data_IF_961767713291
#
_entry.id   IF_961767713291
#
_cell.length_a   1.000
_cell.length_b   1.000
_cell.length_c   1.000
_cell.angle_alpha   90.00
_cell.angle_beta   90.00
_cell.angle_gamma   90.00
#
_symmetry.space_group_name_H-M   'P 1'
#
loop_
_entity.id
_entity.type
_entity.pdbx_description
1 polymer ?
#
# COMPACT_ATOMS: atom_id res chain seq x y z
N UNK A 1 6.92 1.51 17.48
CA UNK A 1 6.72 2.34 16.47
C UNK A 1 6.89 1.91 15.15
N UNK A 2 8.31 1.67 14.53
CA UNK A 2 8.87 1.04 13.28
C UNK A 2 8.05 -0.64 12.98
N UNK A 3 7.54 -1.37 13.93
CA UNK A 3 6.96 -2.54 13.79
C UNK A 3 5.54 -2.29 13.09
N UNK A 4 5.15 -1.53 13.99
CA UNK A 4 3.73 -1.08 13.60
C UNK A 4 3.58 -0.38 12.00
N UNK A 5 4.23 0.23 11.95
CA UNK A 5 4.40 1.35 10.12
C UNK A 5 4.89 -0.31 9.20
N UNK A 6 5.72 -0.96 9.67
CA UNK A 6 5.81 -2.30 8.93
C UNK A 6 4.83 -3.12 8.11
N UNK A 7 4.14 -3.23 9.67
CA UNK A 7 2.72 -4.51 9.38
C UNK A 7 1.89 -3.41 8.64
N UNK A 8 1.69 -2.07 8.75
CA UNK A 8 1.02 -1.05 7.71
C UNK A 8 0.73 -1.07 6.49
N UNK A 9 2.44 -0.93 6.12
CA UNK A 9 2.68 -1.19 4.69
C UNK A 9 2.87 -2.79 3.95
N UNK A 10 2.48 -3.18 5.02
CA UNK A 10 2.72 -4.82 4.12
C UNK A 10 1.04 -5.13 4.04
N UNK A 11 0.18 -4.53 5.26
CA UNK A 11 -0.88 -4.76 5.20
C UNK A 11 -1.56 -4.08 3.54
N UNK A 12 -1.49 -3.04 3.32
CA UNK A 12 -1.80 -1.82 2.17
C UNK A 12 -1.20 -2.45 1.19
N UNK A 13 0.01 -3.54 0.85
CA UNK A 13 0.59 -4.61 0.04
C UNK A 13 -0.71 -5.43 -0.76
N UNK A 14 -0.78 -6.30 0.58
CA UNK A 14 -1.66 -6.89 0.45
C UNK A 14 -3.24 -7.39 0.28
N UNK A 15 -3.79 -6.07 0.64
CA UNK A 15 -4.89 -5.59 0.16
C UNK A 15 -4.65 -4.75 -1.35
N UNK A 16 -3.93 -4.49 -1.87
CA UNK A 16 -3.81 -4.06 -3.38
C UNK A 16 -3.60 -5.41 -3.98
N UNK A 17 -2.82 -6.32 -3.50
CA UNK A 17 -2.95 -7.77 -4.32
C UNK A 17 -4.73 -8.34 -4.33
N UNK A 18 -5.54 -8.50 -3.07
CA UNK A 18 -6.57 -9.00 -3.44
C UNK A 18 -7.51 -8.07 -4.18
N UNK A 19 -7.65 -6.73 -3.99
CA UNK A 19 -8.14 -5.54 -5.05
C UNK A 19 -8.36 -6.20 -6.48
N UNK A 20 -6.78 -6.16 -6.90
CA UNK A 20 -6.54 -6.55 -8.14
C UNK A 20 -6.81 -8.02 -8.45
N UNK A 21 -6.99 -9.03 -7.81
CA UNK A 21 -7.61 -10.47 -7.72
C UNK A 21 -9.22 -10.23 -7.67
N UNK A 22 -10.11 -9.64 -6.89
CA UNK A 22 -11.42 -9.30 -7.54
C UNK A 22 -11.64 -8.18 -8.60
N UNK A 23 -11.06 -8.14 -9.25
CA UNK A 23 -11.01 -6.72 -10.58
C UNK A 23 -10.97 -7.94 -11.94
N UNK A 24 -10.10 -9.12 -11.32
CA UNK A 24 -10.11 -10.04 -12.58
C UNK A 24 -11.68 -10.91 -12.49
N UNK A 25 -12.39 -10.84 -11.51
CA UNK A 25 -14.01 -11.53 -11.58
C UNK A 25 -14.92 -10.52 -11.44
N UNK A 26 -14.80 -9.34 -11.76
CA UNK A 26 -15.70 -8.25 -10.99
C UNK A 26 -15.50 -7.29 -11.92
N UNK A 27 -16.07 -7.28 -13.27
CA UNK A 27 -15.80 -6.28 -14.74
C UNK A 27 -16.64 -4.84 -14.64
N UNK A 28 -17.82 -5.35 -14.21
CA UNK A 28 -18.16 -3.68 -13.68
C UNK A 28 -17.45 -2.90 -12.70
N UNK A 29 -16.68 -2.96 -11.87
CA UNK A 29 -15.88 -2.23 -10.25
C UNK A 29 -14.63 -2.26 -10.90
N UNK A 30 -14.21 -3.14 -11.66
CA UNK A 30 -12.36 -4.13 -11.94
C UNK A 30 -11.31 -2.52 -12.22
N UNK A 31 -11.71 -1.43 -13.16
CA UNK A 31 -11.16 -0.33 -13.08
C UNK A 31 -10.97 0.97 -11.48
N UNK A 32 -12.23 0.75 -10.95
CA UNK A 32 -12.00 1.26 -9.56
C UNK A 32 -11.05 0.17 -8.54
N UNK A 33 -11.44 -0.72 -8.19
CA UNK A 33 -10.85 -1.55 -7.66
C UNK A 33 -8.91 -1.25 -7.87
N UNK A 34 -8.75 -1.71 -9.23
CA UNK A 34 -7.43 -1.31 -9.87
C UNK A 34 -6.89 -0.01 -9.50
N UNK A 35 -7.83 1.32 -9.18
CA UNK A 35 -7.45 2.17 -9.07
C UNK A 35 -7.43 2.80 -7.52
N UNK A 36 -7.78 2.07 -6.80
CA UNK A 36 -7.60 1.70 -5.41
C UNK A 36 -6.00 0.78 -5.00
N UNK A 37 -6.25 -0.16 -5.77
CA UNK A 37 -5.11 -0.72 -5.83
C UNK A 37 -3.98 -0.30 -5.79
N UNK A 38 -3.80 0.83 -6.75
CA UNK A 38 -2.44 1.57 -6.96
C UNK A 38 -2.57 2.77 -6.12
N UNK A 39 -3.57 2.97 -5.41
CA UNK A 39 -3.44 4.13 -4.38
C UNK A 39 -2.74 3.47 -3.31
N UNK A 40 -3.39 1.96 -3.25
CA UNK A 40 -2.83 1.92 -2.13
C UNK A 40 -1.44 1.06 -1.83
N UNK A 41 -0.53 0.76 -2.98
CA UNK A 41 1.03 0.59 -3.20
C UNK A 41 1.99 1.89 -3.37
N UNK A 42 0.82 3.01 -3.90
CA UNK A 42 1.69 4.38 -3.51
C UNK A 42 1.80 4.78 -2.05
N UNK A 43 0.29 4.30 -1.39
CA UNK A 43 0.82 4.99 0.18
C UNK A 43 1.91 4.26 1.25
N UNK A 44 1.69 2.77 0.24
CA UNK A 44 2.82 1.76 1.34
C UNK A 44 4.32 2.23 0.75
N UNK A 45 4.67 3.09 -0.61
CA UNK A 45 5.70 3.45 -0.61
C UNK A 45 5.97 4.61 -0.01
N UNK A 46 5.66 5.15 0.08
CA UNK A 46 5.36 7.07 0.82
C UNK A 46 5.49 6.94 2.37
N UNK A 47 4.97 5.70 3.29
CA UNK A 47 5.00 5.79 4.64
C UNK A 47 6.87 4.95 4.52
N UNK A 48 6.85 4.23 3.63
CA UNK A 48 8.14 3.83 4.01
C UNK A 48 9.32 4.43 3.30
N UNK A 49 8.79 5.92 2.44
CA UNK A 49 10.06 6.55 2.65
C UNK A 49 10.34 7.47 3.53
N UNK A 50 8.87 8.29 4.39
CA UNK A 50 8.84 8.71 5.74
C UNK A 50 9.53 8.03 6.61
N UNK A 51 9.51 6.41 7.21
CA UNK A 51 10.16 6.13 7.78
C UNK A 51 11.92 5.82 8.02
N UNK A 52 12.07 6.04 6.36
CA UNK A 52 13.53 5.93 6.45
C UNK A 52 14.07 7.39 6.51
N UNK A 53 13.33 8.30 5.95
CA UNK A 53 14.02 9.61 6.12
C UNK A 53 13.86 10.00 7.82
N UNK A 54 13.20 9.55 8.35
CA UNK A 54 13.26 10.19 10.16
C UNK A 54 14.21 8.82 10.70
N UNK A 55 14.49 7.69 10.46
CA UNK A 55 15.65 7.21 10.75
C UNK A 55 16.93 7.48 10.27
N UNK A 56 17.15 8.67 9.28
CA UNK A 56 17.91 9.05 8.87
C UNK A 56 19.14 10.32 9.20
N UNK A 57 18.16 11.38 10.29
CA UNK A 57 18.37 12.28 10.90
C UNK A 57 19.42 12.13 11.80
N UNK A 58 20.64 12.09 11.61
CA UNK A 58 21.46 12.29 13.27
C UNK A 58 21.73 13.87 13.43
N UNK A 59 21.41 13.85 14.47
CA UNK A 59 21.39 15.78 14.59
C UNK A 59 22.56 15.56 15.33
#
# INVERSE_FOLDING_TARGET
>A
MLRAVDNTIRFMRMAAIQLRQIAEHAPDIANELRRIAEELDKDADDLGGEARTSRGTPG
#
